data_IF_176499744936
#
_entry.id   IF_176499744936
#
_cell.length_a   1.000
_cell.length_b   1.000
_cell.length_c   1.000
_cell.angle_alpha   90.00
_cell.angle_beta   90.00
_cell.angle_gamma   90.00
#
_symmetry.space_group_name_H-M   'P 1'
#
loop_
_entity.id
_entity.type
_entity.pdbx_description
1 polymer ?
#
# COMPACT_ATOMS: atom_id res chain seq x y z
N UNK A 1 -9.72 -9.87 5.05
CA UNK A 1 -10.73 -10.36 6.72
C UNK A 1 -10.61 -8.83 7.53
N UNK A 2 -11.65 -8.43 7.91
CA UNK A 2 -11.57 -7.21 8.65
C UNK A 2 -10.93 -7.92 10.58
N UNK A 3 -10.04 -7.31 10.77
CA UNK A 3 -9.55 -7.45 12.76
C UNK A 3 -10.77 -7.38 13.09
N UNK A 4 -10.11 -8.04 14.11
CA UNK A 4 -11.21 -8.10 15.54
C UNK A 4 -11.87 -6.92 15.88
N UNK A 5 -12.94 -6.56 16.20
CA UNK A 5 -13.70 -5.47 16.89
C UNK A 5 -12.70 -4.60 17.96
N UNK A 6 -12.82 -5.47 19.10
CA UNK A 6 -12.09 -5.21 19.87
C UNK A 6 -10.46 -4.72 20.03
N UNK A 7 -9.62 -4.87 19.11
CA UNK A 7 -8.08 -4.50 18.93
C UNK A 7 -7.72 -3.16 17.96
N UNK A 8 -9.03 -2.33 17.71
CA UNK A 8 -9.12 -1.30 17.08
C UNK A 8 -8.06 -1.17 15.60
N UNK A 9 -8.36 -0.05 15.18
CA UNK A 9 -7.46 0.41 13.92
C UNK A 9 -5.82 0.21 13.98
N UNK A 10 -4.96 -0.14 12.84
CA UNK A 10 -3.77 0.78 13.08
C UNK A 10 -3.78 1.97 12.71
N UNK A 11 -3.00 2.46 13.73
CA UNK A 11 -2.92 4.14 13.26
C UNK A 11 -1.46 4.44 13.92
N UNK A 12 -0.79 5.24 12.60
CA UNK A 12 0.61 5.73 13.01
C UNK A 12 0.45 7.52 13.14
N UNK A 13 0.91 7.74 14.07
CA UNK A 13 1.40 9.28 14.24
C UNK A 13 2.05 9.75 13.09
N UNK A 14 1.46 10.36 11.96
CA UNK A 14 2.32 10.99 11.22
C UNK A 14 3.38 12.54 11.90
N UNK A 15 4.52 12.21 11.59
CA UNK A 15 5.69 13.31 11.94
C UNK A 15 6.06 14.00 11.07
N UNK A 16 6.14 15.68 10.72
CA UNK A 16 6.77 16.30 10.21
C UNK A 16 7.62 15.45 9.03
N UNK A 17 7.50 15.05 7.77
CA UNK A 17 8.51 14.75 6.95
C UNK A 17 8.94 15.72 5.67
N UNK A 18 10.16 16.68 6.36
CA UNK A 18 10.54 17.32 5.61
C UNK A 18 11.54 17.10 4.45
N UNK A 19 12.26 15.72 4.76
CA UNK A 19 12.92 15.34 3.52
C UNK A 19 12.71 14.22 2.98
N UNK A 20 12.29 13.45 3.63
CA UNK A 20 12.19 11.64 2.81
C UNK A 20 10.72 11.24 2.95
N UNK A 21 10.33 10.87 1.72
CA UNK A 21 9.26 9.84 1.98
C UNK A 21 8.55 9.18 2.58
N UNK A 22 7.87 9.08 3.77
CA UNK A 22 7.66 8.33 4.59
C UNK A 22 7.59 6.51 4.22
N UNK A 23 7.92 6.01 4.97
CA UNK A 23 7.88 4.29 4.67
C UNK A 23 6.83 4.20 5.47
N UNK A 24 5.54 3.43 5.08
CA UNK A 24 4.35 2.89 5.56
C UNK A 24 4.12 1.54 5.61
N UNK A 25 3.74 1.04 6.81
CA UNK A 25 3.49 -0.43 6.87
C UNK A 25 2.46 -0.66 5.74
N UNK A 26 2.20 -2.38 5.36
CA UNK A 26 1.25 -2.20 4.37
C UNK A 26 0.13 -2.38 5.41
N UNK A 27 -0.48 -2.83 6.85
CA UNK A 27 -1.00 -3.47 7.35
C UNK A 27 -1.47 -1.90 7.80
N UNK A 28 -1.16 -0.77 7.77
CA UNK A 28 -1.90 0.19 8.22
C UNK A 28 -2.93 0.52 7.79
N UNK A 29 -4.08 0.57 8.34
CA UNK A 29 -5.07 1.78 7.54
C UNK A 29 -5.27 3.13 7.21
N UNK A 30 -6.09 3.42 6.27
CA UNK A 30 -6.19 4.78 6.10
C UNK A 30 -7.00 5.40 6.77
N UNK A 31 -6.33 6.39 7.54
CA UNK A 31 -7.21 6.83 8.13
C UNK A 31 -7.08 8.54 7.55
N UNK A 32 -8.42 9.40 7.90
CA UNK A 32 -8.45 10.84 7.44
C UNK A 32 -7.35 11.51 7.72
N UNK A 33 -6.44 11.22 8.63
CA UNK A 33 -5.27 11.96 9.26
C UNK A 33 -4.15 11.92 7.45
N UNK A 34 -4.01 10.92 7.05
CA UNK A 34 -2.59 10.84 6.18
C UNK A 34 -3.55 10.79 4.82
N UNK A 35 -4.33 11.10 4.11
CA UNK A 35 -4.81 12.02 2.98
C UNK A 35 -3.82 12.92 2.49
N UNK A 36 -3.76 12.97 0.84
CA UNK A 36 -3.13 13.94 0.15
C UNK A 36 -1.04 13.33 0.86
N UNK A 37 -0.99 12.33 1.45
CA UNK A 37 0.74 12.13 2.18
C UNK A 37 0.86 11.08 0.91
N UNK A 38 1.82 11.46 0.30
CA UNK A 38 2.46 10.70 -0.86
C UNK A 38 3.90 9.72 0.29
N UNK A 39 3.85 8.61 0.23
CA UNK A 39 4.46 7.50 0.94
C UNK A 39 5.05 6.64 0.25
N UNK A 40 6.00 5.60 0.81
CA UNK A 40 6.66 4.77 -0.17
C UNK A 40 5.52 3.10 0.54
N UNK A 41 5.59 2.74 -0.10
CA UNK A 41 5.13 1.12 0.53
C UNK A 41 5.86 -0.23 0.14
N UNK A 42 6.61 -1.02 0.46
CA UNK A 42 7.58 -2.18 0.64
C UNK A 42 6.63 -3.03 0.28
N UNK A 43 6.89 -3.54 -1.37
CA UNK A 43 6.22 -5.64 -1.73
C UNK A 43 7.21 -6.06 -1.47
N UNK A 44 7.94 -6.51 -0.94
CA UNK A 44 9.06 -7.42 -1.01
C UNK A 44 10.21 -7.71 -1.94
N UNK A 45 10.16 -6.59 -2.41
CA UNK A 45 11.39 -6.56 -3.26
C UNK A 45 12.15 -5.08 -3.65
N UNK A 46 11.15 -3.73 -4.16
CA UNK A 46 11.03 -2.31 -4.03
C UNK A 46 9.86 -2.31 -3.40
N UNK A 47 10.37 -0.34 -3.58
CA UNK A 47 9.22 0.91 -2.57
C UNK A 47 8.48 1.17 -4.02
N UNK A 48 7.33 0.91 -3.75
CA UNK A 48 6.07 1.65 -4.66
C UNK A 48 5.59 3.04 -4.07
N UNK A 49 5.89 4.61 -4.89
CA UNK A 49 5.45 5.43 -4.39
C UNK A 49 3.76 5.62 -4.51
N UNK A 50 3.08 5.79 -3.52
CA UNK A 50 1.74 5.65 -3.69
C UNK A 50 0.90 7.12 -3.00
N UNK A 51 0.34 7.75 -3.87
CA UNK A 51 -0.04 9.02 -3.24
C UNK A 51 -1.62 7.99 -2.39
N UNK A 52 -2.00 9.06 -0.97
CA UNK A 52 -3.26 8.97 -0.87
C UNK A 52 -4.47 9.45 -0.89
N UNK A 53 -5.53 8.80 -1.75
CA UNK A 53 -7.20 9.93 -1.78
C UNK A 53 -7.81 9.26 -0.56
N UNK A 54 -8.57 10.21 -1.31
CA UNK A 54 -9.82 10.21 0.41
C UNK A 54 -10.72 8.75 -0.45
N UNK A 55 -11.14 8.43 -1.51
CA UNK A 55 -11.54 7.33 -1.83
C UNK A 55 -11.04 5.78 -0.99
N UNK A 56 -9.93 5.78 -0.40
CA UNK A 56 -9.11 4.75 0.54
C UNK A 56 -9.43 4.71 1.40
N UNK A 57 -10.22 5.48 2.61
CA UNK A 57 -9.96 5.78 3.61
C UNK A 57 -11.47 3.99 4.52
N UNK A 58 -10.87 3.27 5.14
CA UNK A 58 -11.07 2.27 5.77
C UNK A 58 -10.26 0.88 5.25
N UNK A 59 -9.63 1.05 3.69
CA UNK A 59 -8.59 0.33 2.99
C UNK A 59 -7.49 0.48 3.90
N UNK A 60 -6.64 -0.74 3.67
CA UNK A 60 -5.21 -1.50 4.11
C UNK A 60 -4.09 -0.60 2.61
N UNK A 61 -3.34 0.26 3.65
CA UNK A 61 -2.18 0.44 2.55
C UNK A 61 -1.69 -0.46 1.35
N UNK A 62 -1.63 -1.68 1.73
CA UNK A 62 -0.77 -2.56 1.29
C UNK A 62 -1.66 -3.31 -0.09
N UNK A 63 -3.28 -3.34 0.56
CA UNK A 63 -4.26 -3.43 -0.84
C UNK A 63 -3.63 -2.73 -2.03
N UNK A 64 -3.46 -1.51 -1.75
CA UNK A 64 -3.03 -0.25 -3.47
C UNK A 64 -2.29 -0.92 -4.09
N UNK A 65 -0.97 -2.41 -3.43
CA UNK A 65 -0.06 -2.25 -3.76
C UNK A 65 0.42 -3.77 -3.89
N UNK A 66 0.34 -4.50 -5.20
CA UNK A 66 0.34 -5.70 -5.65
C UNK A 66 1.88 -6.42 -5.44
N UNK A 67 2.62 -7.68 -4.78
CA UNK A 67 3.08 -8.27 -4.47
C UNK A 67 3.28 -9.32 -5.46
N UNK A 68 2.74 -9.42 -6.35
CA UNK A 68 3.45 -10.81 -7.31
C UNK A 68 3.21 -9.93 -8.88
N UNK A 69 3.81 -10.41 -9.23
CA UNK A 69 3.56 -10.13 -10.99
C UNK A 69 2.52 -10.77 -11.71
N UNK A 70 1.81 -10.32 -12.29
CA UNK A 70 0.61 -10.66 -12.75
C UNK A 70 0.85 -12.19 -13.88
N UNK A 71 -0.03 -13.22 -13.89
CA UNK A 71 0.59 -14.34 -14.35
C UNK A 71 0.09 -14.43 -15.71
N UNK A 72 0.28 -14.47 -16.90
CA UNK A 72 0.18 -14.66 -18.23
C UNK A 72 0.50 -16.19 -18.85
N UNK A 73 -0.29 -16.62 -19.26
CA UNK A 73 0.20 -17.96 -20.43
C UNK A 73 0.73 -17.49 -21.40
N UNK A 74 2.12 -17.57 -21.97
CA UNK A 74 2.66 -17.08 -23.16
C UNK A 74 2.11 -18.49 -23.98
N UNK A 75 1.82 -18.36 -24.91
CA UNK A 75 1.29 -19.38 -26.28
C UNK A 75 3.14 -19.29 -26.66
N UNK A 76 3.31 -20.45 -26.75
CA UNK A 76 4.58 -21.28 -27.69
C UNK A 76 4.39 -20.75 -28.69
N UNK A 77 5.10 -20.17 -29.13
CA UNK A 77 5.04 -19.56 -30.80
C UNK A 77 6.08 -21.12 -31.34
N UNK A 78 5.77 -21.70 -32.76
CA UNK A 78 5.58 -22.33 -33.26
C UNK A 78 7.23 -21.93 -34.23
N UNK A 79 8.35 -22.15 -34.20
CA UNK A 79 9.39 -21.83 -34.75
C UNK A 79 9.04 -22.40 -36.29
N UNK A 80 9.06 -21.45 -37.56
CA UNK A 80 9.07 -21.58 -39.01
C UNK A 80 10.29 -22.58 -39.70
#
# INVERSE_FOLDING_TARGET
>A
MKRSKWKGPLVIKLKNFEAKLPVLPRNLEITSQIIGVTCNVHTGKKYIKLTINDEMIGHKVGEFVPTREKFEFKKKKKKK
#
